data_IF_956512105943
#
_entry.id   IF_956512105943
#
_cell.length_a   1.000
_cell.length_b   1.000
_cell.length_c   1.000
_cell.angle_alpha   90.00
_cell.angle_beta   90.00
_cell.angle_gamma   90.00
#
_symmetry.space_group_name_H-M   'P 1'
#
loop_
_entity.id
_entity.type
_entity.pdbx_description
1 polymer ?
#
# COMPACT_ATOMS: atom_id res chain seq x y z
N UNK A 1 10.66 26.57 36.74
CA UNK A 1 9.97 26.39 37.75
C UNK A 1 9.84 25.03 37.73
N UNK A 2 10.41 24.82 38.64
CA UNK A 2 9.68 23.14 39.05
C UNK A 2 8.70 22.18 39.04
N UNK A 3 7.94 21.36 38.59
CA UNK A 3 6.97 20.89 39.52
C UNK A 3 7.26 19.34 38.98
N UNK A 4 7.80 18.43 39.79
CA UNK A 4 8.10 16.91 39.83
C UNK A 4 6.52 16.05 40.46
N UNK A 5 5.94 15.52 39.71
CA UNK A 5 4.88 14.59 40.03
C UNK A 5 5.73 13.03 40.01
N UNK A 6 5.89 12.42 41.02
CA UNK A 6 6.04 11.16 41.40
C UNK A 6 4.89 10.50 41.97
N UNK A 7 4.23 9.69 41.47
CA UNK A 7 3.21 8.65 42.11
C UNK A 7 3.30 7.20 42.06
N UNK A 8 4.02 6.72 43.39
CA UNK A 8 4.41 5.75 44.22
C UNK A 8 2.61 4.91 44.06
N UNK A 9 2.30 3.59 43.36
CA UNK A 9 1.70 3.11 44.38
C UNK A 9 1.91 1.34 44.90
N UNK A 10 1.36 0.44 45.78
CA UNK A 10 2.18 -0.03 46.61
C UNK A 10 1.65 -1.59 46.59
N UNK A 11 2.18 -2.50 46.88
CA UNK A 11 1.97 -4.17 46.64
C UNK A 11 0.93 -4.35 48.20
N UNK A 12 0.35 -5.25 47.96
CA UNK A 12 -0.34 -6.52 49.25
C UNK A 12 -1.26 -7.11 48.22
N UNK A 13 -1.50 -8.94 48.46
CA UNK A 13 -0.77 -9.68 49.67
C UNK A 13 -1.50 -10.82 49.28
N UNK A 14 -0.66 -12.02 49.99
CA UNK A 14 -1.15 -13.26 49.54
C UNK A 14 -2.59 -13.31 50.17
N UNK A 15 -3.15 -14.80 49.77
CA UNK A 15 -3.71 -15.58 50.28
C UNK A 15 -3.81 -17.17 50.41
N UNK A 16 -3.14 -17.93 50.95
CA UNK A 16 -2.55 -19.19 51.11
C UNK A 16 -4.13 -20.01 52.03
N UNK A 17 -5.04 -20.68 51.11
CA UNK A 17 -5.71 -21.40 51.35
C UNK A 17 -5.10 -23.11 51.06
N UNK A 18 -5.74 -23.58 52.71
CA UNK A 18 -5.51 -25.13 52.65
C UNK A 18 -6.46 -25.49 53.18
N UNK A 19 -7.33 -26.47 52.23
CA UNK A 19 -8.74 -27.37 52.89
C UNK A 19 -8.77 -28.17 52.29
N UNK A 20 -8.28 -29.54 52.52
CA UNK A 20 -9.06 -30.93 53.03
C UNK A 20 -9.84 -31.68 51.65
N UNK A 21 -9.15 -32.87 51.19
CA UNK A 21 -9.92 -34.28 50.92
C UNK A 21 -11.14 -34.37 50.59
N UNK A 22 -11.10 -34.74 49.16
CA UNK A 22 -12.57 -35.13 48.96
C UNK A 22 -12.49 -36.83 47.62
N UNK A 23 -13.04 -37.77 48.19
CA UNK A 23 -12.80 -38.73 47.33
C UNK A 23 -12.88 -38.91 45.94
N UNK A 24 -12.64 -39.50 44.83
CA UNK A 24 -12.43 -39.34 43.49
C UNK A 24 -13.58 -40.15 42.85
N UNK A 25 -14.60 -39.48 42.88
CA UNK A 25 -15.96 -40.07 41.84
C UNK A 25 -15.60 -40.59 40.53
N UNK A 26 -16.49 -41.77 40.27
CA UNK A 26 -16.08 -41.73 38.84
C UNK A 26 -15.95 -41.34 37.32
N UNK A 27 -15.06 -41.27 36.81
CA UNK A 27 -15.09 -40.16 35.83
C UNK A 27 -16.21 -40.60 34.60
N UNK A 28 -17.20 -39.98 34.83
CA UNK A 28 -18.00 -39.64 33.75
C UNK A 28 -17.45 -39.31 31.85
N UNK A 29 -17.17 -39.82 30.79
CA UNK A 29 -16.78 -40.22 29.84
C UNK A 29 -17.04 -38.27 29.58
N UNK A 30 -15.96 -37.53 29.42
CA UNK A 30 -16.45 -36.38 29.17
C UNK A 30 -17.27 -36.17 27.46
N UNK A 31 -18.01 -35.73 27.18
CA UNK A 31 -18.78 -35.34 25.38
C UNK A 31 -17.38 -35.15 24.64
N UNK A 32 -17.30 -36.03 23.75
CA UNK A 32 -16.43 -36.05 22.34
C UNK A 32 -16.68 -35.05 22.25
N UNK A 33 -15.77 -33.89 22.14
CA UNK A 33 -15.51 -32.62 21.83
C UNK A 33 -15.47 -32.54 20.16
N UNK A 34 -16.66 -32.57 19.56
CA UNK A 34 -16.48 -32.64 18.37
C UNK A 34 -15.96 -31.97 17.93
N UNK A 35 -14.78 -31.70 16.96
CA UNK A 35 -13.88 -30.92 16.42
C UNK A 35 -14.78 -30.24 15.66
N UNK A 36 -15.06 -28.96 15.39
CA UNK A 36 -15.87 -28.42 14.91
C UNK A 36 -14.61 -27.64 13.54
N UNK A 37 -14.88 -28.31 12.49
CA UNK A 37 -14.10 -28.41 11.35
C UNK A 37 -13.75 -26.45 10.70
N UNK A 38 -12.93 -26.20 11.44
CA UNK A 38 -12.45 -24.80 10.74
C UNK A 38 -13.16 -24.90 9.18
N UNK A 39 -13.99 -24.08 8.76
CA UNK A 39 -14.39 -23.92 7.35
C UNK A 39 -13.32 -23.58 6.86
N UNK A 40 -13.32 -24.42 5.75
CA UNK A 40 -12.18 -24.30 5.02
C UNK A 40 -12.13 -23.34 4.30
N UNK A 41 -11.48 -22.09 4.29
CA UNK A 41 -11.40 -21.25 3.56
C UNK A 41 -11.15 -21.23 1.92
N UNK A 42 -12.00 -21.08 0.70
CA UNK A 42 -11.79 -20.94 -0.51
C UNK A 42 -10.30 -20.95 -0.94
N UNK A 43 -9.48 -21.37 -1.39
CA UNK A 43 -8.18 -21.04 -2.02
C UNK A 43 -8.71 -20.16 -3.35
N UNK A 44 -8.34 -18.92 -3.00
CA UNK A 44 -8.42 -17.73 -3.99
C UNK A 44 -6.81 -18.01 -4.51
N UNK A 45 -7.17 -18.36 -5.98
CA UNK A 45 -5.80 -18.33 -7.28
C UNK A 45 -5.33 -17.01 -6.96
N UNK A 46 -4.02 -16.47 -6.82
CA UNK A 46 -3.38 -15.26 -6.82
C UNK A 46 -3.47 -14.86 -8.57
N UNK A 47 -3.80 -13.64 -8.39
CA UNK A 47 -3.64 -12.86 -10.21
C UNK A 47 -1.89 -12.90 -10.70
N UNK A 48 -2.14 -13.65 -11.90
CA UNK A 48 -0.82 -13.31 -12.80
C UNK A 48 -0.19 -11.77 -12.31
N UNK A 49 1.06 -12.10 -12.14
CA UNK A 49 2.14 -10.46 -12.56
C UNK A 49 2.04 -9.89 -14.07
N UNK A 50 2.47 -9.01 -13.69
CA UNK A 50 2.61 -8.29 -15.05
C UNK A 50 3.43 -8.60 -16.23
N UNK A 51 3.67 -8.56 -17.57
CA UNK A 51 4.58 -8.84 -18.51
C UNK A 51 5.03 -8.04 -18.97
N UNK A 52 6.16 -7.23 -18.36
CA UNK A 52 6.76 -6.05 -18.45
C UNK A 52 7.38 -5.75 -19.64
N UNK A 53 7.72 -7.23 -20.16
CA UNK A 53 7.71 -7.17 -21.66
C UNK A 53 6.86 -6.83 -22.94
N UNK A 54 5.78 -7.88 -22.76
CA UNK A 54 4.60 -7.11 -23.19
C UNK A 54 4.08 -5.54 -23.48
N UNK A 55 4.14 -5.02 -22.14
CA UNK A 55 3.85 -3.99 -22.45
C UNK A 55 5.34 -2.66 -22.58
N UNK A 56 6.31 -3.33 -22.83
CA UNK A 56 7.54 -2.15 -23.40
C UNK A 56 7.51 -2.35 -24.97
N UNK A 57 6.58 -3.13 -25.67
CA UNK A 57 6.95 -3.12 -26.94
C UNK A 57 6.22 -1.92 -27.68
N UNK A 58 4.57 -2.03 -27.48
CA UNK A 58 3.90 -0.76 -28.24
C UNK A 58 4.70 0.30 -28.00
N UNK A 59 5.01 0.56 -26.37
CA UNK A 59 5.70 2.15 -26.01
C UNK A 59 7.21 2.31 -27.04
N UNK A 60 7.99 1.43 -27.60
CA UNK A 60 9.11 1.66 -27.95
C UNK A 60 10.35 1.84 -27.12
N UNK A 61 9.91 0.71 -25.72
CA UNK A 61 10.72 1.09 -24.64
C UNK A 61 11.65 0.54 -25.12
N UNK A 62 13.32 0.78 -25.36
CA UNK A 62 14.66 0.11 -25.20
C UNK A 62 15.40 0.20 -24.17
N UNK A 63 16.19 -0.36 -23.09
CA UNK A 63 17.56 -0.56 -22.27
C UNK A 63 17.66 0.99 -21.54
N UNK A 64 18.23 1.58 -23.52
CA UNK A 64 19.19 2.94 -22.68
C UNK A 64 17.67 4.12 -23.14
N UNK A 65 16.70 3.93 -23.30
CA UNK A 65 15.58 4.84 -23.45
C UNK A 65 15.42 6.08 -22.00
N UNK A 66 15.24 7.23 -22.19
CA UNK A 66 14.88 8.26 -21.52
C UNK A 66 13.71 8.80 -21.36
N UNK A 67 12.79 8.21 -21.84
CA UNK A 67 11.64 8.64 -22.20
C UNK A 67 10.76 8.02 -20.36
N UNK A 68 10.01 9.04 -19.51
CA UNK A 68 9.68 8.36 -18.17
C UNK A 68 8.87 7.10 -17.87
N UNK A 69 8.08 6.81 -18.72
CA UNK A 69 7.79 5.60 -18.66
C UNK A 69 8.57 4.43 -18.65
N UNK A 70 9.72 4.65 -19.58
CA UNK A 70 10.33 3.81 -20.29
C UNK A 70 11.44 3.62 -18.70
N UNK A 71 12.08 4.61 -17.94
CA UNK A 71 12.59 4.62 -17.05
C UNK A 71 11.57 4.18 -15.70
N UNK A 72 10.15 4.36 -15.79
CA UNK A 72 9.70 3.74 -14.61
C UNK A 72 9.48 1.85 -15.38
N UNK A 73 9.11 1.79 -16.06
CA UNK A 73 9.42 0.23 -16.43
C UNK A 73 10.62 -0.33 -16.16
N UNK A 74 11.81 0.22 -16.70
CA UNK A 74 13.37 0.00 -15.91
C UNK A 74 13.46 -0.68 -14.78
N UNK A 75 12.97 0.57 -14.31
CA UNK A 75 13.21 0.34 -12.38
C UNK A 75 11.90 -0.53 -11.87
N UNK A 76 10.45 -0.24 -12.65
CA UNK A 76 9.63 -1.22 -12.06
C UNK A 76 10.38 -2.75 -11.93
N UNK A 77 10.73 -3.05 -12.95
CA UNK A 77 11.32 -4.44 -13.30
C UNK A 77 12.55 -5.24 -12.49
N UNK A 78 13.35 -4.17 -11.62
CA UNK A 78 14.23 -4.42 -11.23
C UNK A 78 13.80 -4.33 -9.60
N UNK A 79 12.67 -3.41 -9.35
CA UNK A 79 12.40 -3.64 -7.93
C UNK A 79 12.02 -4.51 -7.36
N UNK A 80 11.51 -4.96 -6.08
CA UNK A 80 11.18 -5.99 -5.07
C UNK A 80 10.39 -5.90 -4.68
N UNK A 81 9.09 -7.15 -4.04
CA UNK A 81 8.45 -7.00 -3.19
C UNK A 81 7.95 -5.89 -2.25
N UNK A 82 6.91 -5.61 -2.47
CA UNK A 82 6.50 -4.00 -1.80
C UNK A 82 6.61 -4.80 0.02
N UNK A 83 7.22 -3.98 0.59
CA UNK A 83 7.28 -4.39 2.51
C UNK A 83 6.36 -3.93 2.92
N UNK A 84 5.46 -4.68 2.89
CA UNK A 84 4.40 -3.84 4.02
C UNK A 84 4.62 -4.23 5.37
N UNK A 85 5.72 -4.23 5.86
CA UNK A 85 5.97 -4.25 7.42
C UNK A 85 6.86 -3.20 7.44
N UNK A 86 6.54 -1.97 6.28
CA UNK A 86 7.08 -0.84 6.74
C UNK A 86 5.94 0.34 7.40
N UNK A 87 5.08 -0.35 7.05
CA UNK A 87 3.40 0.51 7.13
C UNK A 87 3.42 -0.04 8.61
N UNK A 88 3.82 1.00 9.31
CA UNK A 88 3.69 1.20 10.51
C UNK A 88 2.69 2.15 11.56
N UNK A 89 2.65 3.32 10.64
CA UNK A 89 1.86 4.63 11.37
C UNK A 89 0.20 4.15 11.22
N UNK A 90 -0.43 5.59 11.43
CA UNK A 90 -1.66 5.28 10.93
C UNK A 90 -2.12 4.87 9.07
N UNK A 91 -1.68 6.08 8.58
CA UNK A 91 -1.33 5.49 7.03
C UNK A 91 0.13 6.01 6.52
N UNK A 92 0.75 4.84 5.31
CA UNK A 92 1.93 5.45 4.93
C UNK A 92 1.24 6.10 3.75
N UNK A 93 1.73 7.06 3.16
CA UNK A 93 1.52 8.09 1.93
C UNK A 93 2.54 8.16 1.07
N UNK A 94 2.62 7.80 -0.15
CA UNK A 94 4.08 8.52 -1.36
C UNK A 94 3.22 8.95 -2.00
N UNK A 95 3.74 10.23 -2.71
CA UNK A 95 3.96 11.28 -3.71
C UNK A 95 4.63 10.74 -5.37
N UNK A 96 4.41 11.45 -5.75
CA UNK A 96 5.12 11.03 -6.99
C UNK A 96 4.34 11.66 -8.14
N UNK A 97 5.41 11.46 -9.73
CA UNK A 97 4.55 11.73 -10.75
C UNK A 97 4.47 10.45 -11.89
N UNK A 98 3.04 10.94 -12.39
CA UNK A 98 3.07 9.76 -13.23
C UNK A 98 2.59 10.14 -14.22
N UNK A 99 3.23 9.20 -15.83
CA UNK A 99 2.62 9.73 -17.16
C UNK A 99 1.12 8.39 -16.97
N UNK A 100 0.60 9.45 -17.64
CA UNK A 100 -0.52 8.73 -18.32
C UNK A 100 -0.31 8.53 -19.90
N UNK A 101 -0.91 7.55 -20.66
CA UNK A 101 -0.55 7.30 -22.02
C UNK A 101 -2.35 6.91 -22.25
N UNK A 102 -3.01 7.98 -22.87
CA UNK A 102 -4.56 7.77 -23.21
C UNK A 102 -4.62 7.89 -24.54
N UNK A 103 -5.57 7.08 -25.52
CA UNK A 103 -5.43 6.46 -27.07
C UNK A 103 -3.95 7.32 -27.43
N UNK A 104 -2.67 6.57 -27.08
CA UNK A 104 -1.02 6.82 -27.61
C UNK A 104 -0.84 8.27 -27.08
N UNK A 105 -1.46 8.86 -26.40
CA UNK A 105 -0.89 10.18 -25.93
C UNK A 105 -0.58 10.82 -24.77
N UNK A 106 0.68 10.90 -24.34
CA UNK A 106 0.81 10.91 -23.23
C UNK A 106 0.63 12.74 -22.46
N UNK A 107 -0.04 12.21 -20.75
CA UNK A 107 0.16 13.34 -19.66
C UNK A 107 0.98 13.39 -18.64
N UNK A 108 1.48 14.39 -18.40
CA UNK A 108 1.79 14.15 -16.84
C UNK A 108 0.99 14.96 -15.87
N UNK A 109 0.42 13.88 -14.64
CA UNK A 109 0.08 14.57 -13.57
C UNK A 109 0.86 14.01 -12.08
N UNK A 110 0.77 14.61 -11.35
CA UNK A 110 1.15 14.28 -9.98
C UNK A 110 0.05 13.33 -8.84
N UNK A 111 0.98 12.48 -8.90
CA UNK A 111 -0.08 11.11 -8.19
C UNK A 111 0.58 10.97 -6.26
N UNK A 112 -0.64 10.48 -5.75
CA UNK A 112 -0.11 10.39 -4.52
C UNK A 112 -0.88 8.90 -4.12
N UNK A 113 -0.31 7.91 -3.34
CA UNK A 113 -1.05 6.94 -2.66
C UNK A 113 -1.32 6.65 -1.57
N UNK A 114 -2.27 6.35 -0.89
CA UNK A 114 -2.42 6.34 0.52
C UNK A 114 -2.68 4.70 0.71
N UNK A 115 -2.37 4.27 1.52
CA UNK A 115 -2.00 2.77 2.41
C UNK A 115 -2.31 2.51 3.50
N UNK A 116 -2.74 1.97 4.20
CA UNK A 116 -2.65 1.38 5.23
C UNK A 116 -3.51 0.09 6.07
N UNK A 117 -2.49 -0.29 7.38
CA UNK A 117 -2.75 -1.76 7.37
C UNK A 117 -4.28 -1.72 8.24
N UNK A 118 -4.86 -2.93 7.59
CA UNK A 118 -6.19 -3.10 8.29
C UNK A 118 -6.22 -4.54 8.75
N UNK A 119 -7.39 -5.12 10.35
CA UNK A 119 -7.46 -6.31 10.42
C UNK A 119 -7.80 -6.99 9.19
N UNK A 120 -7.42 -8.31 9.66
CA UNK A 120 -7.53 -9.34 8.22
C UNK A 120 -8.98 -9.60 8.46
N UNK A 121 -10.44 -9.31 9.07
CA UNK A 121 -11.45 -9.59 8.98
C UNK A 121 -12.18 -8.10 8.43
N UNK A 122 -11.36 -6.90 8.10
CA UNK A 122 -11.77 -5.63 7.12
C UNK A 122 -11.28 -5.98 5.55
N UNK A 123 -10.95 -7.14 5.28
CA UNK A 123 -10.55 -7.43 3.97
C UNK A 123 -11.29 -8.71 3.29
N UNK A 124 -11.30 -8.71 2.22
CA UNK A 124 -11.68 -9.77 1.26
C UNK A 124 -11.14 -11.19 1.46
N UNK A 125 -11.48 -12.36 1.01
CA UNK A 125 -10.66 -13.76 1.12
C UNK A 125 -10.04 -13.81 0.12
N UNK A 126 -8.76 -13.66 0.28
CA UNK A 126 -7.64 -13.73 -0.77
C UNK A 126 -6.41 -12.03 -0.20
N UNK A 127 -6.97 -11.30 -0.11
CA UNK A 127 -6.75 -9.80 0.12
C UNK A 127 -5.38 -9.71 1.36
N UNK A 128 -4.67 -8.80 1.01
CA UNK A 128 -3.74 -8.43 2.00
C UNK A 128 -4.30 -7.35 3.16
N UNK A 129 -3.89 -7.62 4.18
CA UNK A 129 -4.67 -6.89 5.40
C UNK A 129 -4.30 -5.43 5.27
N UNK A 130 -4.46 -4.81 3.95
CA UNK A 130 -4.06 -3.45 3.56
C UNK A 130 -5.50 -2.92 2.74
N UNK A 131 -5.25 -1.58 3.05
CA UNK A 131 -6.74 -0.70 2.55
C UNK A 131 -5.75 0.51 1.20
N UNK A 132 -5.93 0.41 0.48
CA UNK A 132 -5.38 1.30 -0.27
C UNK A 132 -6.28 2.64 -1.10
N UNK A 133 -5.52 3.36 -1.48
CA UNK A 133 -6.20 4.99 -2.25
C UNK A 133 -5.14 5.32 -3.79
N UNK A 134 -5.48 5.45 -4.66
CA UNK A 134 -4.41 5.87 -5.92
C UNK A 134 -4.94 6.66 -6.00
N UNK A 135 -4.36 8.40 -6.52
CA UNK A 135 -5.57 9.02 -7.30
C UNK A 135 -4.50 10.08 -7.74
N UNK A 136 -4.94 11.23 -8.69
CA UNK A 136 -3.95 12.03 -8.97
C UNK A 136 -4.29 13.33 -7.99
N UNK A 137 -3.56 14.03 -7.81
CA UNK A 137 -3.66 15.70 -7.88
C UNK A 137 -4.88 16.31 -8.49
N UNK A 138 -5.62 16.76 -8.23
CA UNK A 138 -6.84 17.64 -8.85
C UNK A 138 -6.06 18.82 -9.19
N UNK A 139 -6.13 18.89 -10.49
CA UNK A 139 -5.92 19.94 -11.46
C UNK A 139 -6.58 21.62 -10.84
N UNK A 140 -7.88 21.45 -9.94
CA UNK A 140 -8.36 22.53 -9.52
C UNK A 140 -7.37 22.96 -8.12
N UNK A 141 -6.92 22.34 -8.06
CA UNK A 141 -6.24 22.74 -6.65
C UNK A 141 -5.27 23.76 -7.02
N UNK A 142 -5.11 24.97 -6.45
CA UNK A 142 -4.09 26.22 -6.63
C UNK A 142 -2.91 25.85 -5.82
N UNK A 143 -3.06 26.18 -4.37
CA UNK A 143 -1.75 26.21 -4.04
C UNK A 143 -1.13 24.74 -3.78
N UNK A 144 -1.64 24.05 -3.95
CA UNK A 144 -1.31 22.44 -3.18
C UNK A 144 -0.46 21.87 -4.69
N UNK A 145 -0.96 22.60 -6.27
CA UNK A 145 -0.36 22.11 -7.64
C UNK A 145 0.83 22.85 -7.29
N UNK A 146 0.86 24.42 -7.04
CA UNK A 146 1.90 25.12 -7.53
C UNK A 146 3.31 24.48 -6.56
N UNK A 147 2.82 24.42 -5.17
CA UNK A 147 3.59 23.32 -4.14
C UNK A 147 4.21 22.36 -4.41
N UNK A 148 3.30 21.42 -5.86
CA UNK A 148 3.78 19.78 -6.12
C UNK A 148 5.51 19.57 -6.61
N UNK A 149 5.85 20.64 -7.07
CA UNK A 149 7.36 21.12 -8.14
C UNK A 149 8.17 20.91 -7.16
N UNK A 150 8.14 21.49 -5.77
CA UNK A 150 8.61 21.65 -5.30
C UNK A 150 9.09 20.46 -4.14
N UNK A 151 7.86 19.83 -3.48
CA UNK A 151 7.99 18.82 -3.12
C UNK A 151 8.43 17.74 -4.01
N UNK A 152 8.15 17.31 -5.29
CA UNK A 152 8.70 16.54 -5.63
C UNK A 152 10.20 16.17 -6.17
N UNK A 153 10.69 18.12 -6.01
CA UNK A 153 12.39 18.04 -6.11
C UNK A 153 13.01 17.45 -4.96
N UNK A 154 12.30 17.68 -3.82
CA UNK A 154 12.72 17.07 -2.19
C UNK A 154 13.25 15.70 -2.39
N UNK A 155 12.05 15.51 -2.76
CA UNK A 155 11.77 14.06 -2.07
C UNK A 155 12.68 13.08 -3.60
N UNK A 156 13.07 13.65 -4.70
CA UNK A 156 13.55 13.08 -5.68
C UNK A 156 15.00 12.73 -5.69
N UNK A 157 15.59 13.89 -4.53
CA UNK A 157 16.97 14.07 -4.06
C UNK A 157 16.82 13.29 -2.19
N UNK A 158 15.99 12.92 -2.07
CA UNK A 158 16.08 12.67 -0.66
C UNK A 158 16.25 13.36 0.49
N UNK A 159 16.07 14.65 0.27
CA UNK A 159 15.99 16.02 1.09
C UNK A 159 14.44 16.56 1.73
N UNK A 160 14.86 17.12 2.83
CA UNK A 160 13.93 17.58 4.03
C UNK A 160 12.63 18.55 3.13
N UNK A 161 11.40 18.25 2.87
CA UNK A 161 10.53 19.12 2.97
C UNK A 161 9.62 20.12 4.08
N UNK A 162 9.58 21.24 3.32
CA UNK A 162 8.98 22.16 4.38
C UNK A 162 7.49 21.76 4.83
N UNK A 163 7.38 21.83 5.64
CA UNK A 163 5.91 21.37 6.55
C UNK A 163 4.92 21.86 6.65
N UNK A 164 4.74 23.39 5.68
CA UNK A 164 4.25 24.63 5.54
C UNK A 164 3.24 24.00 4.09
N UNK A 165 3.92 23.47 3.24
CA UNK A 165 4.16 22.77 2.01
C UNK A 165 2.48 22.50 1.52
N UNK A 166 2.00 23.34 0.91
CA UNK A 166 0.53 23.44 0.90
C UNK A 166 0.13 22.27 0.21
N UNK A 167 0.90 21.19 -0.69
CA UNK A 167 0.49 19.87 -1.26
C UNK A 167 0.96 18.76 -0.01
N UNK A 168 1.98 19.02 0.96
CA UNK A 168 1.94 18.23 2.02
C UNK A 168 1.02 17.95 3.36
N UNK A 169 0.38 19.47 3.51
CA UNK A 169 -0.69 19.52 4.43
C UNK A 169 -1.93 18.67 3.82
N UNK A 170 -2.24 19.09 2.33
CA UNK A 170 -3.43 18.47 1.73
C UNK A 170 -3.50 16.94 1.59
N UNK A 171 -1.81 16.27 1.30
CA UNK A 171 -2.01 15.04 1.54
C UNK A 171 -1.89 14.27 2.75
N UNK A 172 -1.41 15.03 3.78
CA UNK A 172 -1.85 14.64 5.78
C UNK A 172 -3.35 14.46 5.83
N UNK A 173 -4.52 15.89 5.24
CA UNK A 173 -5.24 15.69 5.48
C UNK A 173 -6.66 15.12 4.80
N UNK A 174 -5.79 14.84 3.33
CA UNK A 174 -6.65 14.32 2.58
C UNK A 174 -6.99 12.44 3.29
N UNK A 175 -8.62 12.21 3.27
CA UNK A 175 -9.26 11.30 4.17
C UNK A 175 -9.96 10.27 2.60
N UNK A 176 -9.24 9.67 1.74
CA UNK A 176 -10.46 8.89 0.91
C UNK A 176 -11.33 8.39 0.95
N UNK A 177 -12.77 8.92 0.45
CA UNK A 177 -14.27 8.58 0.30
C UNK A 177 -14.33 7.19 0.22
N UNK A 178 -13.15 6.64 -1.19
CA UNK A 178 -13.56 5.08 -1.15
C UNK A 178 -11.67 4.20 -0.61
N UNK A 179 -12.07 3.12 0.08
CA UNK A 179 -11.01 2.24 -0.17
C UNK A 179 -10.96 0.80 -0.95
N UNK A 180 -9.77 0.66 -1.42
CA UNK A 180 -9.81 -0.22 -2.31
C UNK A 180 -8.76 -1.38 -1.70
N UNK A 181 -9.11 -2.65 -1.76
CA UNK A 181 -8.52 -3.96 -1.66
C UNK A 181 -6.72 -3.83 -2.34
N UNK A 182 -5.84 -5.31 -1.74
CA UNK A 182 -4.82 -5.32 -2.64
C UNK A 182 -4.76 -6.80 -2.37
N UNK A 183 -3.60 -7.34 -3.60
CA UNK A 183 -3.27 -8.81 -3.86
C UNK A 183 -1.85 -9.07 -3.81
N UNK A 184 -1.48 -10.06 -3.48
CA UNK A 184 -0.49 -10.73 -4.28
C UNK A 184 -0.27 -11.10 -5.33
N UNK A 185 0.62 -10.80 -6.50
CA UNK A 185 0.55 -11.25 -7.50
C UNK A 185 0.80 -12.93 -7.46
N UNK A 186 1.50 -14.14 -8.66
CA UNK A 186 2.28 -14.85 -8.62
C UNK A 186 3.57 -14.60 -8.91
N UNK A 187 4.13 -13.04 -9.68
CA UNK A 187 5.36 -12.39 -9.05
C UNK A 187 5.80 -11.71 -8.02
N UNK A 188 6.41 -10.39 -8.58
CA UNK A 188 7.22 -10.06 -6.99
C UNK A 188 5.96 -8.77 -6.69
N UNK A 189 5.39 -8.44 -7.83
CA UNK A 189 3.81 -7.18 -7.85
C UNK A 189 3.20 -7.49 -6.59
N UNK A 190 2.86 -6.33 -5.86
CA UNK A 190 1.19 -6.33 -5.34
C UNK A 190 0.13 -5.23 -6.72
N UNK A 191 -0.73 -6.02 -6.05
CA UNK A 191 -2.22 -5.90 -7.09
C UNK A 191 -2.75 -4.86 -6.34
N UNK A 192 -3.12 -3.44 -6.59
CA UNK A 192 -3.76 -2.60 -6.14
C UNK A 192 -5.55 -2.84 -7.02
N UNK A 193 -6.21 -2.90 -6.35
CA UNK A 193 -7.99 -3.43 -6.65
C UNK A 193 -8.06 -1.35 -7.53
N UNK A 194 -7.67 -0.97 -7.17
CA UNK A 194 -8.02 0.44 -7.30
C UNK A 194 -8.35 0.37 -9.00
N UNK A 195 -8.99 1.03 -9.67
CA UNK A 195 -8.85 1.19 -11.02
C UNK A 195 -8.40 0.39 -11.85
N UNK A 196 -9.19 -0.62 -11.80
CA UNK A 196 -8.99 -1.71 -12.75
C UNK A 196 -7.26 -2.56 -12.79
N UNK A 197 -6.86 -2.48 -11.52
CA UNK A 197 -5.63 -2.90 -11.17
C UNK A 197 -4.25 -2.31 -11.36
N UNK A 198 -3.81 -1.99 -10.39
CA UNK A 198 -2.42 -1.14 -10.49
C UNK A 198 -1.39 -2.10 -9.93
N UNK A 199 -0.60 -2.47 -10.17
CA UNK A 199 0.57 -3.47 -10.52
C UNK A 199 1.70 -2.25 -9.27
N UNK A 200 1.94 -2.74 -8.17
CA UNK A 200 3.50 -1.97 -7.32
C UNK A 200 4.49 -2.74 -6.77
N UNK A 201 5.60 -2.09 -6.96
CA UNK A 201 6.72 -3.16 -6.74
C UNK A 201 7.40 -1.80 -6.24
N UNK A 202 8.50 -1.92 -4.89
CA UNK A 202 9.15 -1.52 -4.33
C UNK A 202 10.92 -1.22 -4.60
N UNK A 203 11.52 -0.23 -4.30
CA UNK A 203 12.96 -0.36 -4.29
C UNK A 203 13.27 -0.01 -3.10
N UNK A 204 14.96 -0.45 -2.99
CA UNK A 204 15.60 -0.08 -1.97
C UNK A 204 15.66 1.31 -0.43
N UNK A 205 14.47 2.12 -1.76
CA UNK A 205 14.63 3.61 -1.03
C UNK A 205 13.21 3.69 -0.48
N UNK A 206 12.64 2.32 -0.66
CA UNK A 206 11.24 2.58 -0.07
C UNK A 206 10.34 3.79 -1.45
N UNK A 207 10.59 3.39 -3.01
CA UNK A 207 10.27 4.06 -3.50
C UNK A 207 8.96 3.49 -4.07
N UNK A 208 7.84 3.37 -4.54
CA UNK A 208 7.43 2.57 -5.64
C UNK A 208 7.17 2.76 -6.81
N UNK A 209 7.26 1.94 -7.50
CA UNK A 209 6.98 1.83 -8.93
C UNK A 209 5.87 1.47 -9.28
N UNK A 210 4.57 2.38 -9.63
CA UNK A 210 2.71 2.00 -9.78
C UNK A 210 2.98 1.77 -11.60
N UNK A 211 2.47 0.32 -11.72
CA UNK A 211 1.96 0.53 -13.06
C UNK A 211 0.23 0.06 -13.35
N UNK A 212 -0.29 0.91 -14.19
CA UNK A 212 -1.62 0.51 -14.27
C UNK A 212 -1.91 0.54 -15.99
N UNK A 213 -2.04 -0.72 -16.41
CA UNK A 213 -2.77 -0.82 -17.82
C UNK A 213 -4.25 -0.42 -17.83
N UNK A 214 -4.30 0.12 -19.10
CA UNK A 214 -5.59 0.25 -19.18
C UNK A 214 -6.60 -0.71 -20.03
N UNK A 215 -8.15 -0.86 -19.33
CA UNK A 215 -8.58 -1.79 -19.70
C UNK A 215 -8.58 -2.55 -21.43
N UNK A 216 -9.02 -3.38 -21.84
CA UNK A 216 -8.54 -3.83 -23.45
C UNK A 216 -10.50 -3.67 -23.60
N UNK A 217 -10.54 -1.96 -24.20
CA UNK A 217 -11.69 -1.88 -25.04
C UNK A 217 -11.08 -1.23 -26.23
N UNK A 218 -11.92 -1.33 -27.18
CA UNK A 218 -11.77 -1.56 -28.82
C UNK A 218 -11.18 -0.09 -29.39
N UNK A 219 -11.28 0.72 -28.22
CA UNK A 219 -10.55 2.06 -28.70
C UNK A 219 -8.91 2.39 -27.78
N UNK A 220 -8.48 1.54 -26.71
CA UNK A 220 -7.48 1.66 -26.43
C UNK A 220 -6.17 1.02 -27.04
N UNK A 221 -5.33 1.91 -27.23
CA UNK A 221 -4.12 1.60 -27.58
C UNK A 221 -3.28 0.74 -26.34
N UNK A 222 -2.03 -0.40 -27.37
CA UNK A 222 -1.48 -0.74 -26.22
C UNK A 222 -0.69 0.13 -25.78
N UNK A 223 -0.52 -0.28 -24.38
CA UNK A 223 0.68 0.35 -24.04
C UNK A 223 0.05 2.06 -22.87
N UNK A 224 -1.18 1.97 -23.42
CA UNK A 224 -2.19 2.80 -22.53
C UNK A 224 -2.29 2.74 -20.91
N UNK A 225 -2.49 3.57 -20.26
CA UNK A 225 -2.21 3.42 -18.99
C UNK A 225 -1.83 4.44 -18.07
N UNK A 226 -1.31 4.12 -16.63
CA UNK A 226 -0.54 5.05 -15.92
C UNK A 226 0.68 4.36 -15.43
N UNK A 227 2.38 5.21 -15.42
CA UNK A 227 2.96 4.80 -15.46
C UNK A 227 3.73 5.83 -14.11
N UNK A 228 3.87 5.55 -12.94
CA UNK A 228 4.12 6.57 -11.72
C UNK A 228 5.43 6.09 -11.08
N UNK A 229 6.39 7.05 -10.50
CA UNK A 229 7.40 6.66 -9.69
C UNK A 229 6.75 7.57 -8.09
N UNK A 230 6.72 6.81 -7.33
CA UNK A 230 6.19 7.57 -6.35
C UNK A 230 6.81 7.36 -4.71
N UNK A 231 7.31 8.43 -4.07
CA UNK A 231 8.26 8.65 -3.20
C UNK A 231 7.90 8.76 -1.64
N UNK A 232 8.26 8.27 -1.22
CA UNK A 232 7.81 8.20 0.73
C UNK A 232 7.46 9.57 1.14
N UNK A 233 6.22 9.65 1.78
CA UNK A 233 6.22 11.03 2.69
C UNK A 233 5.87 11.00 3.79
N UNK A 234 5.45 9.87 4.16
CA UNK A 234 4.89 9.47 5.67
C UNK A 234 5.02 7.96 5.85
N UNK A 235 5.03 7.29 6.49
CA UNK A 235 5.12 5.80 6.93
C UNK A 235 5.23 5.36 8.15
#
# INVERSE_FOLDING_TARGET
MRICGLSLFAVTLVALGCGKGQTPAPVDAAPAASASAAPTQPFVARPEDIDVARVRDPLKCTPASKKPVCMTLNDFEKADAWNLETIRGADARYFGQGTFIEKGVSRDAYVFLIAKRVPTNDVAAGDLPLKVAVRELDASLKAENTHAVKLMRALQQDDAFAKTNATVMYLKTYAPSSWDGANVTTGPSTILHSQGGVFVRESKNRRLYAVRLAPMAPDTTPGDGMYATLYPVSW
#
